data_IF_939194087396
#
_entry.id   IF_939194087396
#
_cell.length_a   1.000
_cell.length_b   1.000
_cell.length_c   1.000
_cell.angle_alpha   90.00
_cell.angle_beta   90.00
_cell.angle_gamma   90.00
#
_symmetry.space_group_name_H-M   'P 1'
#
loop_
_entity.id
_entity.type
_entity.pdbx_description
1 polymer ?
#
# COMPACT_ATOMS: atom_id res chain seq x y z
N UNK A 1 -10.60 8.00 -6.35
CA UNK A 1 -9.75 8.35 -5.59
C UNK A 1 -9.29 9.33 -4.94
N UNK A 2 -9.39 10.55 -3.48
CA UNK A 2 -8.64 11.21 -3.44
C UNK A 2 -6.98 10.80 -2.26
N UNK A 3 -5.68 10.54 -3.40
CA UNK A 3 -4.64 10.39 -2.73
C UNK A 3 -4.39 11.39 -1.75
N UNK A 4 -3.32 11.46 -1.07
CA UNK A 4 -2.89 11.67 -0.19
C UNK A 4 -1.67 12.93 -0.51
N UNK A 5 -1.40 13.91 -0.92
CA UNK A 5 -0.33 14.78 -1.09
C UNK A 5 0.02 15.71 -0.26
N UNK A 6 1.32 15.77 -0.06
CA UNK A 6 2.03 17.14 0.70
C UNK A 6 3.21 17.23 -0.17
N UNK A 7 3.37 18.63 -0.17
CA UNK A 7 4.50 19.15 -0.88
C UNK A 7 5.36 18.68 -1.92
N UNK A 8 4.29 18.08 -2.97
CA UNK A 8 3.98 17.83 -4.12
C UNK A 8 4.36 15.82 -4.64
N UNK A 9 4.09 15.39 -3.03
CA UNK A 9 4.53 13.75 -3.23
C UNK A 9 3.36 13.43 -2.76
N UNK A 10 2.81 12.15 -3.32
CA UNK A 10 1.78 11.21 -2.95
C UNK A 10 2.50 10.14 -2.17
N UNK A 11 1.70 9.75 -0.85
CA UNK A 11 1.97 8.62 0.08
C UNK A 11 1.53 7.21 -0.90
N UNK A 12 2.01 6.75 -1.04
CA UNK A 12 2.16 5.03 -1.37
C UNK A 12 2.25 3.98 -0.23
N UNK A 13 1.13 2.85 -0.03
CA UNK A 13 1.29 2.25 1.23
C UNK A 13 1.74 0.99 0.50
N UNK A 14 2.99 0.09 1.46
CA UNK A 14 3.58 -0.73 1.46
C UNK A 14 3.94 -1.66 2.47
N UNK A 15 4.45 -2.82 2.47
CA UNK A 15 4.70 -3.65 3.50
C UNK A 15 6.29 -4.23 3.23
N UNK A 16 6.85 -3.65 3.51
CA UNK A 16 8.59 -4.31 3.84
C UNK A 16 8.37 -5.78 4.72
N UNK A 17 7.65 -6.30 5.04
CA UNK A 17 8.12 -7.41 6.04
C UNK A 17 7.82 -8.60 4.93
N UNK A 18 8.48 -9.93 5.56
CA UNK A 18 8.31 -11.19 4.88
C UNK A 18 7.05 -11.80 5.20
N UNK A 19 6.28 -12.78 4.18
CA UNK A 19 5.29 -13.06 4.74
C UNK A 19 4.19 -12.71 4.71
N UNK A 20 4.03 -10.88 4.22
CA UNK A 20 3.06 -10.02 4.69
C UNK A 20 2.56 -8.97 3.55
N UNK A 21 2.56 -9.41 2.32
CA UNK A 21 2.58 -8.96 1.49
C UNK A 21 0.96 -7.90 1.64
N UNK A 22 0.39 -6.91 0.85
CA UNK A 22 -0.17 -5.75 0.83
C UNK A 22 -1.11 -5.80 -0.64
N UNK A 23 -0.51 -4.83 -1.21
CA UNK A 23 -1.40 -4.75 -2.21
C UNK A 23 -1.08 -5.67 -3.86
N UNK A 24 0.31 -6.17 -3.15
CA UNK A 24 0.44 -7.40 -3.89
C UNK A 24 -0.27 -8.68 -4.10
N UNK A 25 -0.63 -8.82 -2.74
CA UNK A 25 -1.08 -10.10 -2.62
C UNK A 25 -3.00 -9.99 -2.22
N UNK A 26 -3.27 -9.01 -3.10
CA UNK A 26 -4.82 -8.50 -3.42
C UNK A 26 -4.94 -8.96 -4.57
N UNK A 27 -6.05 -10.05 -5.17
CA UNK A 27 -5.98 -10.37 -6.27
C UNK A 27 -7.31 -10.01 -7.09
N UNK A 28 -7.99 -9.23 -6.37
CA UNK A 28 -8.65 -8.29 -7.37
C UNK A 28 -8.42 -7.02 -7.36
N UNK A 29 -8.00 -6.48 -8.56
CA UNK A 29 -7.18 -5.29 -9.39
C UNK A 29 -8.24 -3.89 -9.46
N UNK A 30 -9.30 -4.52 -8.85
CA UNK A 30 -10.37 -3.33 -8.67
C UNK A 30 -10.15 -2.23 -7.17
N UNK A 31 -9.38 -3.31 -6.22
CA UNK A 31 -9.00 -2.55 -4.77
C UNK A 31 -7.83 -2.37 -4.65
N UNK A 32 -6.66 -3.03 -5.50
CA UNK A 32 -5.59 -2.21 -5.47
C UNK A 32 -5.16 -0.86 -5.35
N UNK A 33 -5.79 -0.13 -6.03
CA UNK A 33 -5.46 1.55 -5.82
C UNK A 33 -6.01 2.15 -4.33
N UNK A 34 -6.96 1.45 -3.77
CA UNK A 34 -7.02 1.40 -2.39
C UNK A 34 -6.54 1.53 -1.34
N UNK A 35 -6.08 0.02 -1.53
CA UNK A 35 -5.07 -0.74 -0.61
C UNK A 35 -3.68 0.32 -0.86
N UNK A 36 -3.39 1.05 -2.20
CA UNK A 36 -1.80 1.46 -1.94
C UNK A 36 -1.94 2.78 -1.49
N UNK A 37 -3.64 3.85 -2.01
CA UNK A 37 -3.20 5.28 -1.84
C UNK A 37 -4.38 5.74 -0.63
N UNK A 38 -5.54 4.64 -0.41
CA UNK A 38 -6.98 5.32 0.09
C UNK A 38 -5.91 6.40 1.89
N UNK A 39 -6.59 7.58 2.03
CA UNK A 39 -6.30 8.53 3.22
C UNK A 39 -6.95 7.89 4.22
N UNK A 40 -8.02 6.80 4.56
CA UNK A 40 -8.37 6.74 6.16
C UNK A 40 -6.92 5.59 6.62
N UNK A 41 -6.59 5.04 5.37
CA UNK A 41 -5.46 3.85 5.60
C UNK A 41 -4.23 4.62 6.18
N UNK A 42 -3.75 5.53 5.09
CA UNK A 42 -2.28 6.54 5.66
C UNK A 42 -2.62 7.08 6.73
N UNK A 43 -3.69 7.42 7.45
CA UNK A 43 -4.07 8.27 8.77
C UNK A 43 -3.54 7.18 9.22
N UNK A 44 -4.25 5.76 9.35
CA UNK A 44 -3.81 4.48 10.58
C UNK A 44 -2.41 4.51 10.50
N UNK A 45 -1.67 4.48 9.61
CA UNK A 45 -0.33 4.15 9.50
C UNK A 45 0.93 5.31 10.00
N UNK A 46 0.31 6.77 9.80
CA UNK A 46 0.83 8.11 10.13
C UNK A 46 0.70 7.90 11.61
N UNK A 47 -0.32 7.86 12.44
CA UNK A 47 -0.90 8.25 13.55
C UNK A 47 -0.34 6.67 14.88
N UNK A 48 0.26 5.46 13.95
CA UNK A 48 0.67 4.62 14.52
C UNK A 48 -0.22 3.55 14.74
N UNK A 49 -1.60 3.94 14.31
CA UNK A 49 -2.73 2.45 14.18
C UNK A 49 -2.89 1.49 13.76
N UNK A 50 -1.95 1.18 12.50
CA UNK A 50 -2.03 -0.07 11.56
C UNK A 50 -2.44 -1.22 12.06
N UNK A 51 -2.00 -1.68 13.12
CA UNK A 51 -2.20 -2.51 13.96
C UNK A 51 -3.80 -3.14 14.31
N UNK A 52 -4.46 -1.60 14.10
CA UNK A 52 -6.00 -1.75 14.06
C UNK A 52 -6.96 -1.97 12.53
N UNK A 53 -5.75 -1.95 11.59
CA UNK A 53 -6.70 -2.63 10.55
C UNK A 53 -6.75 -3.83 10.12
N UNK A 54 -7.82 -4.48 9.88
CA UNK A 54 -8.10 -5.54 9.59
C UNK A 54 -9.24 -5.83 8.57
N UNK A 55 -9.51 -6.98 8.23
CA UNK A 55 -10.60 -7.55 6.89
C UNK A 55 -11.42 -7.12 6.98
N UNK A 56 -12.13 -7.18 8.79
CA UNK A 56 -12.85 -6.51 9.56
C UNK A 56 -13.25 -5.12 8.90
N UNK A 57 -12.27 -4.01 9.29
CA UNK A 57 -12.00 -2.64 8.97
C UNK A 57 -12.30 -2.52 8.22
N UNK A 58 -11.36 -2.92 6.93
CA UNK A 58 -11.62 -2.88 5.81
C UNK A 58 -13.36 -3.03 5.08
N UNK A 59 -13.54 -4.02 5.48
CA UNK A 59 -15.02 -3.89 4.80
C UNK A 59 -15.80 -3.12 5.87
N UNK A 60 -15.99 -2.98 6.81
CA UNK A 60 -16.81 -1.37 7.63
C UNK A 60 -16.67 -0.14 6.72
N UNK A 61 -15.25 -0.03 6.63
CA UNK A 61 -14.99 1.22 5.75
C UNK A 61 -15.34 1.10 4.38
N UNK A 62 -14.79 -0.02 3.60
CA UNK A 62 -15.22 0.38 1.81
C UNK A 62 -15.68 -0.74 1.49
N UNK A 63 -16.52 -1.68 2.25
CA UNK A 63 -17.50 -2.63 1.78
C UNK A 63 -16.91 -4.20 1.65
N UNK A 64 -17.94 -5.06 1.40
CA UNK A 64 -17.53 -6.06 1.43
C UNK A 64 -17.04 -7.20 0.00
N UNK A 65 -16.10 -6.23 -0.68
CA UNK A 65 -15.64 -6.89 -1.41
C UNK A 65 -13.86 -6.98 -1.19
N UNK A 66 -13.89 -6.49 0.29
CA UNK A 66 -12.47 -6.64 0.80
C UNK A 66 -12.80 -7.72 1.93
N UNK A 67 -13.58 -8.71 1.81
CA UNK A 67 -13.35 -9.34 2.62
C UNK A 67 -12.43 -11.02 2.58
N UNK A 68 -12.09 -11.03 1.00
CA UNK A 68 -10.43 -11.49 1.18
C UNK A 68 -9.27 -11.01 0.90
N UNK A 69 -9.35 -9.50 1.66
CA UNK A 69 -8.14 -9.13 1.45
C UNK A 69 -7.21 -9.50 2.66
N UNK A 70 -5.47 -10.11 2.60
CA UNK A 70 -5.62 -10.83 3.59
C UNK A 70 -4.13 -9.60 4.49
N UNK A 71 -4.65 -9.38 5.72
CA UNK A 71 -3.84 -8.52 7.05
C UNK A 71 -2.92 -9.32 7.75
N UNK A 72 -2.24 -10.09 7.67
CA UNK A 72 -0.94 -10.65 8.32
C UNK A 72 -0.18 -9.45 8.12
N UNK A 73 0.45 -9.59 9.23
CA UNK A 73 1.78 -8.54 8.93
C UNK A 73 1.78 -7.04 8.76
N UNK A 74 0.46 -6.50 9.10
CA UNK A 74 -0.29 -5.20 9.22
C UNK A 74 0.59 -4.38 9.37
N UNK A 75 1.51 -4.67 10.34
CA UNK A 75 2.17 -3.74 11.40
C UNK A 75 3.48 -3.51 10.94
N UNK A 76 3.74 -4.20 9.99
CA UNK A 76 4.95 -4.07 9.00
C UNK A 76 4.87 -2.70 7.96
N UNK A 77 3.17 -2.09 8.05
CA UNK A 77 3.03 -1.16 6.86
C UNK A 77 3.46 0.13 6.74
N UNK A 78 4.00 0.35 5.75
CA UNK A 78 5.24 2.39 5.53
C UNK A 78 4.13 2.39 4.67
N UNK A 79 4.99 3.63 4.58
CA UNK A 79 4.86 5.18 3.78
C UNK A 79 5.93 4.74 2.89
N UNK A 80 5.71 5.20 1.63
CA UNK A 80 6.64 5.94 0.71
C UNK A 80 6.06 7.29 0.11
N UNK A 81 6.63 8.21 -0.16
CA UNK A 81 6.12 9.47 -0.48
C UNK A 81 7.12 9.39 -1.70
N UNK A 82 5.88 9.81 -3.01
CA UNK A 82 7.02 9.20 -4.29
C UNK A 82 6.27 11.13 -5.06
N UNK A 83 7.23 11.30 -5.77
CA UNK A 83 6.98 12.70 -6.50
C UNK A 83 5.56 12.59 -7.19
N UNK A 84 4.63 13.43 -6.81
CA UNK A 84 3.27 13.46 -7.98
C UNK A 84 3.32 12.84 -9.49
N UNK A 85 3.02 12.18 -10.07
CA UNK A 85 3.06 12.07 -11.27
C UNK A 85 4.62 10.78 -12.17
N UNK A 86 5.30 10.10 -10.82
CA UNK A 86 6.05 9.25 -10.31
C UNK A 86 5.04 8.11 -11.27
N UNK A 87 6.00 7.27 -12.53
CA UNK A 87 5.37 5.84 -12.43
C UNK A 87 6.19 5.52 -11.81
N UNK A 88 5.33 4.58 -11.25
CA UNK A 88 5.99 3.17 -10.07
C UNK A 88 5.66 1.79 -9.96
N UNK A 89 5.94 0.71 -9.67
CA UNK A 89 5.23 -0.45 -9.35
C UNK A 89 5.79 -0.94 -7.79
N UNK A 90 5.30 -2.11 -7.73
CA UNK A 90 5.44 -2.57 -5.95
C UNK A 90 5.77 -3.66 -6.32
N UNK A 91 7.19 -4.58 -6.31
CA UNK A 91 7.68 -5.46 -6.33
C UNK A 91 7.09 -6.68 -5.24
N UNK A 92 7.87 -7.78 -4.99
CA UNK A 92 7.37 -8.23 -4.32
C UNK A 92 8.06 -9.55 -4.23
N UNK A 93 8.03 -9.93 -3.26
CA UNK A 93 9.24 -11.31 -2.39
C UNK A 93 9.55 -12.03 -1.34
N UNK A 94 8.26 -13.37 -1.75
CA UNK A 94 8.01 -13.35 -0.27
C UNK A 94 7.02 -12.73 0.83
N UNK A 95 6.38 -11.88 0.33
CA UNK A 95 5.64 -10.97 0.51
C UNK A 95 6.42 -9.63 1.35
N UNK A 96 7.48 -9.49 1.31
CA UNK A 96 8.39 -7.88 1.56
C UNK A 96 8.10 -7.54 -0.40
N UNK A 97 7.61 -6.26 0.23
CA UNK A 97 7.14 -4.92 -0.86
C UNK A 97 8.17 -3.94 -0.76
N UNK A 98 8.58 -3.93 -1.81
CA UNK A 98 9.62 -2.92 -2.09
C UNK A 98 8.75 -2.02 -3.35
N UNK A 99 9.13 -0.38 -3.01
CA UNK A 99 8.51 0.34 -4.50
C UNK A 99 9.75 0.43 -4.99
N UNK A 100 9.58 0.56 -6.56
CA UNK A 100 10.13 0.85 -7.42
C UNK A 100 9.96 1.48 -8.78
N UNK A 101 10.55 2.43 -8.54
CA UNK A 101 10.40 4.09 -9.73
C UNK A 101 11.12 3.24 -11.12
N UNK A 102 10.44 3.66 -11.85
CA UNK A 102 11.17 3.85 -13.23
C UNK A 102 12.51 4.09 -13.37
N UNK A 103 12.94 5.21 -12.46
CA UNK A 103 14.22 5.14 -12.85
C UNK A 103 15.12 4.65 -12.08
N UNK A 104 14.59 3.28 -11.38
CA UNK A 104 15.68 2.58 -10.78
C UNK A 104 15.35 1.14 -11.11
N UNK A 105 14.89 0.81 -12.74
CA UNK A 105 14.63 0.21 -13.47
C UNK A 105 15.90 0.07 -15.17
N UNK A 106 16.50 1.15 -14.35
CA UNK A 106 17.63 1.72 -15.90
C UNK A 106 19.22 1.43 -15.72
N UNK A 107 19.58 0.85 -16.07
CA UNK A 107 21.24 0.65 -15.92
C UNK A 107 21.86 1.18 -17.04
N UNK A 108 22.87 1.87 -17.06
CA UNK A 108 23.57 2.24 -18.14
C UNK A 108 24.93 1.09 -18.24
N UNK A 109 25.21 0.67 -19.59
CA UNK A 109 26.57 -0.09 -19.21
C UNK A 109 27.94 0.90 -19.71
#
# INVERSE_FOLDING_TARGET
MEKVIRDGKVAVLYSPGYGAGWSTWCYNDDLVETLLFHPLIVEKVESGHENEISTEWLVQQFGKEFEDVYCVGIGQLKIEWLPEGTVFRIDEYDGFETVITKERLYYIA
#
